data_IF_309275298097
#
_entry.id   IF_309275298097
#
_cell.length_a   1.000
_cell.length_b   1.000
_cell.length_c   1.000
_cell.angle_alpha   90.00
_cell.angle_beta   90.00
_cell.angle_gamma   90.00
#
_symmetry.space_group_name_H-M   'P 1'
#
loop_
_entity.id
_entity.type
_entity.pdbx_description
1 polymer ?
#
# COMPACT_ATOMS: atom_id res chain seq x y z
N UNK A 1 -5.60 -11.49 61.98
CA UNK A 1 -4.76 -10.28 60.73
C UNK A 1 -4.08 -11.78 60.05
N UNK A 2 -3.88 -12.05 58.94
CA UNK A 2 -3.88 -13.04 57.55
C UNK A 2 -3.50 -12.18 56.53
N UNK A 3 -2.40 -11.17 56.21
CA UNK A 3 -1.61 -10.52 55.05
C UNK A 3 -1.70 -11.18 54.15
N UNK A 4 -2.44 -11.94 53.30
CA UNK A 4 -1.95 -12.64 52.22
C UNK A 4 -1.68 -12.34 50.58
N UNK A 5 -0.13 -12.17 50.50
CA UNK A 5 0.56 -11.72 49.08
C UNK A 5 -0.83 -11.10 47.68
N UNK A 6 -0.93 -10.18 47.37
CA UNK A 6 -1.40 -9.82 46.17
C UNK A 6 -0.41 -10.05 44.98
N UNK A 7 -0.33 -10.87 44.33
CA UNK A 7 0.85 -11.53 43.09
C UNK A 7 0.49 -10.89 41.91
N UNK A 8 1.22 -9.59 41.88
CA UNK A 8 0.70 -8.81 40.63
C UNK A 8 1.37 -9.55 39.28
N UNK A 9 0.65 -10.21 38.47
CA UNK A 9 1.13 -10.59 37.20
C UNK A 9 1.68 -9.95 36.44
N UNK A 10 2.62 -9.18 36.23
CA UNK A 10 3.01 -8.18 34.86
C UNK A 10 3.30 -9.13 33.73
N UNK A 11 2.38 -8.88 32.71
CA UNK A 11 1.76 -9.64 31.53
C UNK A 11 3.32 -8.51 30.56
N UNK A 12 4.13 -9.60 30.46
CA UNK A 12 5.58 -9.08 29.49
C UNK A 12 4.74 -9.04 27.89
N UNK A 13 4.70 -7.52 27.51
CA UNK A 13 3.98 -7.60 26.19
C UNK A 13 5.62 -7.37 25.19
N UNK A 14 5.67 -8.28 24.59
CA UNK A 14 6.73 -7.80 23.51
C UNK A 14 6.34 -6.86 22.96
N UNK A 15 6.86 -5.66 22.32
CA UNK A 15 6.72 -5.24 21.58
C UNK A 15 6.79 -5.86 20.18
N UNK A 16 5.57 -6.00 19.46
CA UNK A 16 5.48 -6.40 18.45
C UNK A 16 6.20 -5.22 17.43
N UNK A 17 7.25 -5.17 16.62
CA UNK A 17 7.78 -4.48 15.96
C UNK A 17 7.66 -4.82 14.47
N UNK A 18 7.11 -3.40 13.73
CA UNK A 18 6.62 -3.67 12.20
C UNK A 18 7.86 -4.04 11.58
N UNK A 19 7.71 -4.98 10.89
CA UNK A 19 9.38 -5.24 10.03
C UNK A 19 8.60 -4.68 8.53
N UNK A 20 9.82 -3.50 8.04
CA UNK A 20 9.88 -2.77 7.64
C UNK A 20 10.09 -4.20 6.08
N UNK A 21 9.25 -3.98 4.95
CA UNK A 21 9.68 -4.84 3.89
C UNK A 21 10.15 -3.93 2.78
N UNK A 22 9.67 -2.74 2.28
CA UNK A 22 10.20 -1.92 1.04
C UNK A 22 9.31 -0.81 1.55
N UNK A 23 10.69 0.14 0.73
CA UNK A 23 10.29 1.80 1.16
C UNK A 23 10.46 2.15 -0.21
N UNK A 24 9.77 2.68 -0.85
CA UNK A 24 9.90 3.53 -2.31
C UNK A 24 9.07 4.80 -2.41
N UNK A 25 9.71 5.25 -3.90
CA UNK A 25 9.07 7.14 -3.86
C UNK A 25 8.68 7.23 -5.65
N UNK A 26 7.92 8.28 -5.23
CA UNK A 26 7.94 9.22 -6.72
C UNK A 26 7.26 8.53 -7.67
N UNK A 27 6.35 7.57 -7.44
CA UNK A 27 5.18 6.73 -8.75
C UNK A 27 4.91 8.00 -9.75
N UNK A 28 5.16 7.08 -10.78
CA UNK A 28 4.49 8.17 -12.37
C UNK A 28 4.29 7.12 -12.79
N UNK A 29 2.97 7.61 -13.87
CA UNK A 29 2.64 6.75 -15.24
C UNK A 29 1.29 7.10 -15.94
N UNK A 30 0.35 6.28 -16.16
CA UNK A 30 -0.56 6.52 -16.66
C UNK A 30 -2.15 6.33 -16.01
N UNK A 31 -3.09 7.33 -15.70
CA UNK A 31 -4.64 6.93 -15.37
C UNK A 31 -5.26 7.18 -16.08
N UNK A 32 -6.21 6.18 -16.84
CA UNK A 32 -7.42 6.35 -17.29
C UNK A 32 -8.71 6.30 -16.64
N UNK A 33 -9.41 7.81 -16.99
CA UNK A 33 -10.43 8.39 -16.14
C UNK A 33 -11.64 8.19 -17.20
N UNK A 34 -12.47 7.41 -16.77
CA UNK A 34 -13.83 7.31 -17.90
C UNK A 34 -14.54 8.41 -17.65
N UNK A 35 -15.10 8.53 -18.77
CA UNK A 35 -16.43 9.65 -18.92
C UNK A 35 -18.08 9.33 -17.99
N UNK A 36 -17.68 9.66 -16.81
CA UNK A 36 -18.81 9.09 -15.79
C UNK A 36 -18.69 9.95 -14.72
N UNK A 37 -19.94 10.06 -13.72
CA UNK A 37 -19.81 11.03 -12.65
C UNK A 37 -20.22 12.01 -13.11
N UNK A 38 -18.65 12.90 -12.56
CA UNK A 38 -17.97 14.06 -12.50
C UNK A 38 -17.30 14.91 -13.80
N UNK A 39 -16.65 13.35 -14.56
CA UNK A 39 -15.91 13.44 -15.37
C UNK A 39 -16.82 13.53 -16.42
N UNK A 40 -16.24 14.97 -17.54
CA UNK A 40 -17.37 15.02 -18.90
C UNK A 40 -15.99 14.35 -19.89
N UNK A 41 -16.50 14.32 -21.17
CA UNK A 41 -16.26 13.95 -22.25
C UNK A 41 -15.00 14.68 -22.53
N UNK A 42 -14.63 15.77 -22.33
CA UNK A 42 -13.48 16.42 -22.37
C UNK A 42 -12.37 16.67 -21.94
N UNK A 43 -12.82 15.56 -20.46
CA UNK A 43 -11.99 15.39 -18.91
C UNK A 43 -11.36 14.12 -19.14
N UNK A 44 -12.26 13.35 -20.09
CA UNK A 44 -11.54 11.77 -19.61
C UNK A 44 -10.70 11.32 -20.66
N UNK A 45 -10.49 10.30 -20.43
CA UNK A 45 -9.32 9.60 -21.33
C UNK A 45 -7.88 9.53 -20.39
N UNK A 46 -6.97 8.90 -21.56
CA UNK A 46 -5.06 8.67 -20.78
C UNK A 46 -4.73 10.09 -20.10
N UNK A 47 -4.62 10.36 -18.70
CA UNK A 47 -3.41 11.46 -18.83
C UNK A 47 -2.56 10.66 -17.83
N UNK A 48 -1.19 11.59 -17.78
CA UNK A 48 -0.09 11.67 -17.05
C UNK A 48 -0.54 11.57 -15.74
N UNK A 49 -0.32 10.60 -14.69
CA UNK A 49 -0.40 10.48 -13.41
C UNK A 49 1.10 10.83 -12.25
N UNK A 50 1.44 11.57 -11.85
CA UNK A 50 2.73 11.37 -11.11
C UNK A 50 2.17 11.81 -9.10
N UNK A 51 2.77 11.13 -8.40
CA UNK A 51 2.54 11.63 -6.68
C UNK A 51 4.50 12.22 -6.96
N UNK A 52 4.45 13.08 -7.00
CA UNK A 52 5.76 14.02 -6.52
C UNK A 52 5.46 14.59 -4.77
N UNK A 53 7.01 13.56 -4.12
CA UNK A 53 7.21 13.36 -2.82
C UNK A 53 6.43 12.26 -2.49
N UNK A 54 5.74 11.29 -2.99
CA UNK A 54 4.72 10.22 -2.57
C UNK A 54 5.76 9.24 -1.89
N UNK A 55 5.64 8.58 -0.73
CA UNK A 55 6.11 7.70 -0.01
C UNK A 55 5.19 6.47 -0.15
N UNK A 56 5.90 5.05 -0.35
CA UNK A 56 4.89 3.76 0.05
C UNK A 56 5.91 2.89 0.39
N UNK A 57 5.62 2.19 1.53
CA UNK A 57 6.30 1.58 2.28
C UNK A 57 5.11 0.37 2.78
N UNK A 58 5.75 -1.11 2.68
CA UNK A 58 5.43 -2.13 2.94
C UNK A 58 5.95 -2.49 4.35
N UNK A 59 5.07 -2.77 5.22
CA UNK A 59 5.17 -3.49 6.53
C UNK A 59 4.24 -4.86 6.67
N UNK A 60 5.01 -5.72 7.80
CA UNK A 60 4.53 -6.72 8.09
C UNK A 60 4.89 -6.45 9.48
N UNK A 61 3.26 -7.08 10.45
CA UNK A 61 2.43 -6.83 11.81
C UNK A 61 2.22 -8.16 12.10
N UNK A 62 3.47 -9.27 12.69
CA UNK A 62 2.80 -10.29 12.90
C UNK A 62 2.13 -11.58 11.48
N UNK A 63 1.64 -12.00 11.24
CA UNK A 63 0.82 -12.65 10.30
C UNK A 63 0.55 -11.72 8.90
N UNK A 64 0.32 -10.38 9.38
CA UNK A 64 -0.63 -8.78 8.75
C UNK A 64 0.58 -8.02 8.10
N UNK A 65 -0.10 -7.93 6.81
CA UNK A 65 0.76 -6.79 5.41
C UNK A 65 0.11 -5.50 6.01
N UNK A 66 0.66 -3.99 5.88
CA UNK A 66 0.23 -3.17 5.67
C UNK A 66 0.86 -2.21 4.13
N UNK A 67 -0.19 -1.49 4.09
CA UNK A 67 0.77 -0.33 2.99
C UNK A 67 0.53 0.87 3.50
N UNK A 68 1.66 1.96 4.01
CA UNK A 68 1.54 2.86 4.26
C UNK A 68 2.24 3.92 3.13
N UNK A 69 1.31 5.04 3.32
CA UNK A 69 1.82 6.21 1.98
C UNK A 69 1.90 7.36 2.97
N UNK A 70 2.30 8.45 2.03
CA UNK A 70 2.23 10.01 2.19
C UNK A 70 0.91 10.49 1.14
N UNK A 71 -0.15 10.90 1.67
CA UNK A 71 -1.23 11.20 0.96
C UNK A 71 -1.18 12.71 0.58
N UNK A 72 -2.02 13.15 -0.27
CA UNK A 72 -1.67 14.45 -1.05
C UNK A 72 -1.95 16.00 0.55
N UNK A 73 -2.33 15.58 1.75
CA UNK A 73 -2.35 16.33 2.45
C UNK A 73 -0.96 16.16 3.16
N UNK A 74 0.06 15.41 2.76
CA UNK A 74 1.34 15.13 3.76
C UNK A 74 0.90 14.12 5.10
N UNK A 75 -0.15 13.65 5.34
CA UNK A 75 -0.45 12.67 6.16
C UNK A 75 0.55 11.36 6.13
N UNK A 76 0.97 10.76 6.76
CA UNK A 76 1.52 9.27 7.09
C UNK A 76 -0.36 8.29 6.75
N UNK A 77 -0.67 7.66 5.87
CA UNK A 77 -1.87 7.40 6.29
C UNK A 77 -1.48 5.32 5.50
N UNK A 78 -2.48 4.63 6.86
CA UNK A 78 -2.12 3.08 6.59
C UNK A 78 -3.48 2.69 5.98
N UNK A 79 -2.98 2.40 4.72
CA UNK A 79 -4.34 0.92 4.57
C UNK A 79 -5.21 0.64 5.17
N UNK A 80 -4.57 -0.30 6.16
CA UNK A 80 -5.54 -0.91 7.11
C UNK A 80 -6.70 0.26 7.81
N UNK A 81 -5.57 1.12 8.39
CA UNK A 81 -6.71 1.92 9.17
C UNK A 81 -7.73 2.51 8.23
N UNK A 82 -7.17 2.84 7.16
CA UNK A 82 -8.56 3.34 6.00
C UNK A 82 -9.31 2.61 5.89
N UNK A 83 -9.38 0.97 5.93
CA UNK A 83 -10.21 -0.18 5.73
C UNK A 83 -10.25 -0.74 4.92
N UNK A 84 -8.96 -0.85 4.44
CA UNK A 84 -8.23 -2.19 3.39
C UNK A 84 -7.89 -3.25 4.07
N UNK A 85 -8.24 -4.34 3.31
CA UNK A 85 -7.55 -5.53 3.22
C UNK A 85 -6.36 -6.02 2.42
N UNK A 86 -4.97 -6.20 2.62
CA UNK A 86 -3.76 -6.02 2.42
C UNK A 86 -3.62 -7.42 2.90
N UNK A 87 -3.28 -8.21 1.07
CA UNK A 87 -2.95 -9.99 1.14
C UNK A 87 -1.82 -9.90 0.13
N UNK A 88 -1.16 -11.12 0.82
CA UNK A 88 -0.20 -11.45 -0.56
C UNK A 88 -0.73 -12.06 -1.57
N UNK A 89 -0.57 -11.47 -2.36
CA UNK A 89 -1.07 -11.90 -4.36
C UNK A 89 -0.27 -12.92 -4.62
N UNK A 90 1.20 -12.52 -4.63
CA UNK A 90 1.81 -13.30 -5.65
C UNK A 90 3.81 -13.15 -5.08
N UNK A 91 4.43 -14.28 -4.47
CA UNK A 91 5.75 -14.18 -4.35
C UNK A 91 6.62 -14.80 -5.43
N UNK A 92 7.99 -14.49 -5.47
CA UNK A 92 8.93 -14.80 -6.32
C UNK A 92 9.91 -14.69 -5.50
N UNK A 93 11.55 -15.07 -6.04
CA UNK A 93 12.73 -14.86 -5.72
C UNK A 93 13.19 -13.40 -5.68
N UNK A 94 13.05 -12.46 -6.72
CA UNK A 94 12.55 -11.18 -6.95
C UNK A 94 11.73 -10.55 -7.03
N UNK A 95 10.63 -10.53 -6.58
CA UNK A 95 9.38 -10.17 -6.53
C UNK A 95 8.52 -10.35 -5.65
N UNK A 96 7.59 -9.02 -5.20
CA UNK A 96 6.50 -9.72 -4.19
C UNK A 96 5.06 -8.51 -4.61
N UNK A 97 3.98 -9.32 -4.63
CA UNK A 97 2.97 -8.09 -5.20
C UNK A 97 2.11 -8.34 -3.64
N UNK A 98 1.29 -7.18 -3.59
CA UNK A 98 0.68 -7.32 -2.34
C UNK A 98 -0.84 -6.85 -3.10
N UNK A 99 -2.19 -7.41 -2.82
CA UNK A 99 -3.13 -7.18 -3.55
C UNK A 99 -3.94 -6.33 -2.23
N UNK A 100 -4.64 -4.86 -2.39
CA UNK A 100 -5.13 -4.40 -1.54
C UNK A 100 -6.29 -3.88 -1.67
N UNK A 101 -7.36 -4.60 -0.87
CA UNK A 101 -8.31 -4.03 -1.07
C UNK A 101 -9.65 -2.93 -0.53
N UNK A 102 -10.31 -2.45 -0.83
CA UNK A 102 -10.89 -1.58 -0.40
C UNK A 102 -12.67 -1.64 -0.53
N UNK A 103 -12.93 -2.36 0.52
CA UNK A 103 -14.62 -2.89 -0.22
C UNK A 103 -15.53 -1.65 -0.89
N UNK A 104 -15.85 -1.94 -2.08
CA UNK A 104 -17.18 -0.65 -2.78
C UNK A 104 -16.46 0.43 -3.39
N UNK A 105 -14.80 0.06 -2.88
CA UNK A 105 -14.02 1.31 -3.58
C UNK A 105 -13.32 1.74 -4.87
N UNK A 106 -12.29 0.63 -4.29
CA UNK A 106 -10.99 0.29 -4.91
C UNK A 106 -10.20 -0.66 -4.40
N UNK A 107 -9.82 -1.60 -5.74
CA UNK A 107 -8.32 -2.56 -5.61
C UNK A 107 -7.40 -2.09 -6.45
N UNK A 108 -6.27 -2.44 -5.21
CA UNK A 108 -4.90 -1.72 -5.87
C UNK A 108 -4.28 -2.86 -5.48
N UNK A 109 -2.82 -3.15 -6.54
CA UNK A 109 -1.34 -3.98 -6.60
C UNK A 109 -0.80 -3.31 -6.77
N UNK A 110 -0.08 -3.67 -5.25
CA UNK A 110 1.80 -3.18 -4.94
C UNK A 110 2.52 -4.19 -5.46
N UNK A 111 3.29 -4.54 -6.81
CA UNK A 111 4.72 -4.77 -7.16
C UNK A 111 5.61 -4.49 -6.89
N UNK A 112 6.45 -5.07 -5.72
CA UNK A 112 7.93 -4.44 -5.35
C UNK A 112 8.80 -5.13 -6.20
N UNK A 113 9.70 -5.18 -6.81
CA UNK A 113 10.55 -6.01 -8.04
C UNK A 113 11.86 -5.61 -8.04
N UNK A 114 12.67 -6.93 -8.04
CA UNK A 114 14.56 -5.99 -8.77
C UNK A 114 14.31 -6.41 -9.83
N UNK A 115 14.21 -5.56 -10.84
CA UNK A 115 14.94 -5.34 -12.60
C UNK A 115 16.23 -6.51 -12.63
N UNK A 116 15.98 -6.70 -13.83
CA UNK A 116 17.30 -7.88 -14.65
C UNK A 116 18.66 -6.92 -14.55
N UNK A 117 18.58 -6.00 -14.45
CA UNK A 117 20.00 -4.66 -14.11
C UNK A 117 20.23 -4.29 -12.32
N UNK A 118 19.32 -4.98 -11.78
CA UNK A 118 20.02 -4.94 -10.25
C UNK A 118 19.19 -3.42 -9.65
N UNK A 119 18.22 -3.12 -10.47
CA UNK A 119 17.32 -1.74 -9.96
C UNK A 119 16.29 -2.17 -8.94
N UNK A 120 15.72 -1.48 -7.68
CA UNK A 120 14.31 -2.02 -7.20
C UNK A 120 13.53 -0.85 -7.56
N UNK A 121 12.67 -1.60 -7.68
CA UNK A 121 11.37 -0.67 -8.66
C UNK A 121 10.22 -1.17 -7.96
N UNK A 122 8.53 -0.97 -7.84
CA UNK A 122 7.63 -0.87 -7.36
C UNK A 122 6.44 -0.49 -8.38
N UNK A 123 5.69 -1.19 -9.01
CA UNK A 123 4.38 -0.59 -9.79
C UNK A 123 3.19 -0.65 -8.74
N UNK A 124 2.43 0.10 -9.05
CA UNK A 124 1.57 0.45 -8.33
C UNK A 124 -0.03 0.19 -9.45
N UNK A 125 -0.73 -0.53 -9.59
CA UNK A 125 -1.86 -0.65 -10.59
C UNK A 125 -3.09 -0.54 -9.37
N UNK A 126 -4.13 0.32 -10.05
CA UNK A 126 -5.27 0.86 -9.39
C UNK A 126 -6.19 0.68 -10.16
N UNK A 127 -7.44 -0.10 -9.51
CA UNK A 127 -8.72 -0.40 -10.42
C UNK A 127 -9.87 0.57 -9.24
N UNK A 128 -10.29 1.81 -9.38
CA UNK A 128 -11.27 2.46 -8.81
C UNK A 128 -12.30 2.37 -9.36
N UNK A 129 -13.41 2.27 -8.77
CA UNK A 129 -14.59 1.84 -9.74
C UNK A 129 -15.69 1.82 -8.34
N UNK A 130 -17.32 2.09 -8.01
CA UNK A 130 -18.29 1.61 -7.49
C UNK A 130 -19.33 3.04 -6.95
N UNK A 131 -19.93 2.90 -6.24
CA UNK A 131 -20.41 3.90 -5.95
C UNK A 131 -20.39 4.61 -5.07
N UNK A 132 -19.30 4.41 -3.86
CA UNK A 132 -18.59 5.10 -3.53
C UNK A 132 -17.51 5.98 -3.27
N UNK A 133 -17.11 5.99 -4.87
CA UNK A 133 -16.10 6.51 -5.34
C UNK A 133 -16.38 7.74 -6.10
N UNK A 134 -15.96 9.28 -6.25
CA UNK A 134 -16.36 10.32 -7.24
C UNK A 134 -15.98 10.31 -8.49
N UNK A 135 -14.55 9.63 -8.51
CA UNK A 135 -13.96 9.71 -9.97
C UNK A 135 -13.80 7.86 -10.13
N UNK A 136 -14.26 7.56 -11.31
CA UNK A 136 -14.15 5.82 -11.73
C UNK A 136 -13.01 6.21 -12.56
N UNK A 137 -12.04 5.36 -12.25
CA UNK A 137 -10.37 5.40 -12.85
C UNK A 137 -9.70 4.07 -12.81
N UNK A 138 -8.76 4.07 -13.68
CA UNK A 138 -7.58 2.61 -13.57
C UNK A 138 -6.35 3.36 -13.52
N UNK A 139 -5.35 2.93 -13.11
CA UNK A 139 -4.41 3.50 -13.22
C UNK A 139 -2.97 2.85 -13.42
N UNK A 140 -1.81 2.64 -13.95
CA UNK A 140 -0.58 2.38 -13.94
C UNK A 140 0.39 2.88 -13.88
N UNK A 141 1.04 3.23 -12.31
CA UNK A 141 2.50 3.67 -12.21
C UNK A 141 3.90 2.96 -11.62
N UNK A 142 5.07 3.14 -11.88
CA UNK A 142 5.83 2.72 -11.32
C UNK A 142 6.68 3.30 -10.52
N UNK A 143 7.51 3.13 -9.45
CA UNK A 143 8.71 4.18 -8.84
C UNK A 143 10.15 3.38 -8.41
N UNK A 144 10.24 3.92 -7.80
CA UNK A 144 12.01 3.69 -6.96
C UNK A 144 12.02 3.51 -5.50
N UNK A 145 12.60 2.56 -5.41
CA UNK A 145 12.36 1.60 -4.17
C UNK A 145 14.03 1.50 -3.59
N UNK A 146 14.15 2.56 -2.36
CA UNK A 146 15.34 2.25 -1.88
C UNK A 146 16.15 1.25 -1.09
N UNK A 147 15.14 0.25 -0.77
CA UNK A 147 15.25 -0.61 -0.44
C UNK A 147 14.20 -1.87 -0.40
N UNK A 148 14.00 -2.94 -0.42
CA UNK A 148 13.43 -4.35 -0.65
C UNK A 148 13.85 -4.98 0.31
N UNK A 149 13.15 -5.75 1.13
CA UNK A 149 13.94 -7.05 1.38
C UNK A 149 12.59 -8.68 1.33
N UNK A 150 13.12 -8.98 0.16
CA UNK A 150 12.05 -10.15 -0.01
C UNK A 150 11.80 -11.31 1.00
N UNK A 151 13.13 -11.28 1.97
CA UNK A 151 13.07 -12.59 2.96
C UNK A 151 11.85 -12.50 3.94
N UNK A 152 11.87 -11.20 4.78
CA UNK A 152 10.73 -10.79 5.60
C UNK A 152 9.06 -10.76 5.28
N UNK A 153 8.48 -11.24 3.65
CA UNK A 153 7.94 -11.49 3.35
C UNK A 153 7.39 -13.30 3.86
#
# INVERSE_FOLDING_TARGET
MKLGYFVTLLALSSPTHAEEIAACSNPSGKGYYAETGIITAKDSGWNDEKITGGLTKLSKHGDDYDLTYVDVRKEIVSAREEGATVMLLSRGTSSVSMLVVYPGKTAEVYTFLKTSSGHLEYIHTLSRAGDEVLITKASVMHGECRYINFDAV
#
